data_IF_640868855855
#
_entry.id   IF_640868855855
#
_cell.length_a   1.000
_cell.length_b   1.000
_cell.length_c   1.000
_cell.angle_alpha   90.00
_cell.angle_beta   90.00
_cell.angle_gamma   90.00
#
_symmetry.space_group_name_H-M   'P 1'
#
loop_
_entity.id
_entity.type
_entity.pdbx_description
1 polymer ?
#
# COMPACT_ATOMS: atom_id res chain seq x y z
N UNK A 1 -20.50 3.26 -31.68
CA UNK A 1 -20.25 2.74 -30.54
C UNK A 1 -20.91 3.33 -29.45
N UNK A 2 -21.58 3.18 -28.16
CA UNK A 2 -22.43 3.62 -26.98
C UNK A 2 -21.80 3.08 -26.16
N UNK A 3 -20.93 4.30 -24.95
CA UNK A 3 -20.58 3.51 -24.13
C UNK A 3 -21.32 3.91 -23.07
N UNK A 4 -21.71 3.25 -21.86
CA UNK A 4 -22.59 3.58 -20.75
C UNK A 4 -21.50 3.35 -19.30
N UNK A 5 -21.52 4.44 -18.66
CA UNK A 5 -20.91 4.45 -17.20
C UNK A 5 -21.81 4.19 -16.01
N UNK A 6 -21.36 3.41 -15.40
CA UNK A 6 -22.35 2.75 -13.86
C UNK A 6 -22.06 4.04 -13.16
N UNK A 7 -23.10 4.64 -12.13
CA UNK A 7 -23.26 5.59 -11.55
C UNK A 7 -22.34 5.52 -10.41
N UNK A 8 -21.60 4.23 -9.96
CA UNK A 8 -20.52 4.39 -8.97
C UNK A 8 -19.46 3.66 -9.91
N UNK A 9 -18.61 4.06 -9.59
CA UNK A 9 -17.05 3.15 -10.45
C UNK A 9 -15.71 3.48 -9.64
N UNK A 10 -14.92 2.66 -9.30
CA UNK A 10 -13.69 3.33 -8.74
C UNK A 10 -13.53 2.69 -7.59
N UNK A 11 -12.75 3.69 -6.86
CA UNK A 11 -12.13 2.90 -5.25
C UNK A 11 -13.45 3.13 -4.50
N UNK A 12 -13.66 2.39 -3.54
CA UNK A 12 -14.14 2.37 -2.77
C UNK A 12 -13.55 3.04 -1.07
N UNK A 13 -14.15 3.23 -0.35
CA UNK A 13 -13.79 4.03 1.19
C UNK A 13 -12.41 3.23 1.84
N UNK A 14 -12.54 1.88 1.70
CA UNK A 14 -11.21 0.99 2.26
C UNK A 14 -9.89 1.55 1.59
N UNK A 15 -9.93 1.47 0.13
CA UNK A 15 -8.87 1.65 -0.57
C UNK A 15 -8.25 2.94 -0.73
N UNK A 16 -9.71 3.77 -0.62
CA UNK A 16 -9.19 5.15 -0.79
C UNK A 16 -8.37 5.89 0.60
N UNK A 17 -8.89 5.03 1.42
CA UNK A 17 -8.01 5.67 2.84
C UNK A 17 -6.37 4.99 3.00
N UNK A 18 -6.29 3.60 2.52
CA UNK A 18 -5.59 3.06 1.92
C UNK A 18 -4.44 3.39 1.14
N UNK A 19 -4.97 4.22 0.06
CA UNK A 19 -3.63 5.04 -0.91
C UNK A 19 -3.38 6.67 0.22
N UNK A 20 -4.65 6.97 0.63
CA UNK A 20 -4.09 8.73 1.30
C UNK A 20 -2.96 8.31 2.50
N UNK A 21 -3.00 7.08 3.04
CA UNK A 21 -2.03 6.60 4.58
C UNK A 21 -1.21 6.19 3.39
N UNK A 22 -0.66 5.77 2.34
CA UNK A 22 0.59 5.43 1.67
C UNK A 22 1.47 7.05 1.12
N UNK A 23 0.24 7.76 0.25
CA UNK A 23 0.94 9.07 -0.26
C UNK A 23 0.98 10.06 0.92
N UNK A 24 0.42 9.98 2.03
CA UNK A 24 0.79 10.68 3.31
C UNK A 24 2.04 10.20 3.70
N UNK A 25 2.74 8.92 4.44
CA UNK A 25 3.57 8.70 4.61
C UNK A 25 4.86 8.85 3.65
N UNK A 26 4.57 8.50 2.43
CA UNK A 26 5.50 8.77 1.65
C UNK A 26 5.95 10.55 1.48
N UNK A 27 5.27 11.35 1.47
CA UNK A 27 5.32 12.57 1.25
C UNK A 27 6.37 13.23 2.61
N UNK A 28 6.02 12.31 3.80
CA UNK A 28 6.61 12.79 5.18
C UNK A 28 8.50 12.65 4.59
N UNK A 29 9.22 11.77 3.99
CA UNK A 29 10.59 11.47 3.38
C UNK A 29 11.13 11.15 4.56
N UNK A 30 9.98 10.44 5.79
CA UNK A 30 11.39 10.39 6.81
C UNK A 30 11.60 8.19 6.30
N UNK A 31 12.80 8.58 5.42
CA UNK A 31 13.73 7.35 5.05
C UNK A 31 12.68 6.34 4.36
N UNK A 32 12.69 4.88 3.74
CA UNK A 32 12.85 4.19 3.28
C UNK A 32 10.98 3.37 4.03
N UNK A 33 10.02 3.63 3.04
CA UNK A 33 8.57 3.05 3.13
C UNK A 33 8.40 1.86 2.04
N UNK A 34 7.78 0.88 3.26
CA UNK A 34 7.27 -0.13 2.13
C UNK A 34 5.56 -0.65 2.64
N UNK A 35 5.21 -1.62 1.35
CA UNK A 35 4.21 -1.44 1.65
C UNK A 35 4.11 -3.44 2.03
N UNK A 36 3.70 -4.05 2.60
CA UNK A 36 3.74 -5.69 2.97
C UNK A 36 2.81 -6.33 2.05
N UNK A 37 3.33 -6.43 0.88
CA UNK A 37 2.35 -7.18 -0.18
C UNK A 37 2.26 -5.75 -0.74
N UNK A 38 1.30 -5.87 -2.41
CA UNK A 38 0.17 -4.92 -2.83
C UNK A 38 -0.22 -4.12 -1.64
N UNK A 39 -0.53 -3.04 -2.07
CA UNK A 39 -1.44 -2.06 -1.17
C UNK A 39 -2.72 -2.59 -1.09
N UNK A 40 -2.94 -2.73 -2.51
CA UNK A 40 -4.32 -3.13 -3.36
C UNK A 40 -3.94 -4.09 -4.61
N UNK A 41 -4.60 -4.70 -5.16
CA UNK A 41 -4.31 -5.35 -6.53
C UNK A 41 -4.88 -4.40 -7.35
N UNK A 42 -4.13 -3.02 -7.77
CA UNK A 42 -3.73 -2.92 -9.09
C UNK A 42 -2.42 -2.04 -9.67
N UNK A 43 -2.03 -2.36 -10.38
CA UNK A 43 -0.59 -2.61 -10.94
C UNK A 43 -0.35 -1.51 -11.33
N UNK A 44 -1.53 0.30 -11.36
CA UNK A 44 -1.14 1.41 -11.58
C UNK A 44 -1.01 1.82 -10.31
N UNK A 45 -1.76 1.49 -9.60
CA UNK A 45 -1.37 2.04 -8.58
C UNK A 45 -0.50 1.58 -7.56
N UNK A 46 0.42 0.47 -7.63
CA UNK A 46 1.64 0.06 -7.21
C UNK A 46 2.78 0.59 -7.95
N UNK A 47 3.13 0.85 -9.42
CA UNK A 47 3.62 1.86 -10.23
C UNK A 47 3.55 2.99 -9.62
N UNK A 48 2.46 4.20 -9.38
CA UNK A 48 2.35 5.15 -8.70
C UNK A 48 3.52 5.19 -7.65
N UNK A 49 2.94 4.39 -6.49
CA UNK A 49 3.39 4.07 -5.58
C UNK A 49 5.34 3.94 -5.59
N UNK A 50 5.52 3.35 -6.19
CA UNK A 50 7.20 3.09 -6.51
C UNK A 50 7.62 4.54 -6.76
N UNK A 51 7.27 5.40 -7.72
CA UNK A 51 7.34 6.61 -8.36
C UNK A 51 7.47 7.44 -7.45
N UNK A 52 7.10 7.10 -6.44
CA UNK A 52 6.71 8.02 -5.05
C UNK A 52 7.97 7.67 -3.69
N UNK A 53 8.38 6.72 -4.33
CA UNK A 53 9.66 6.31 -3.25
C UNK A 53 8.76 4.96 -1.96
N UNK A 54 7.50 4.24 -2.50
CA UNK A 54 7.23 3.39 -1.59
C UNK A 54 7.40 1.91 -2.40
N UNK A 55 7.99 1.03 -1.97
CA UNK A 55 8.70 -0.26 -2.88
C UNK A 55 7.82 -1.13 -1.64
N UNK A 56 6.95 -2.22 -2.45
CA UNK A 56 6.03 -3.34 -2.53
C UNK A 56 7.03 -4.78 -1.47
N UNK A 57 7.10 -4.92 -0.73
CA UNK A 57 7.96 -6.36 0.07
C UNK A 57 6.73 -7.74 0.44
N UNK A 58 7.02 -8.45 0.11
CA UNK A 58 6.07 -9.78 0.72
C UNK A 58 6.64 -10.49 1.68
N UNK A 59 7.82 -10.15 2.38
CA UNK A 59 8.52 -10.82 3.68
C UNK A 59 8.84 -9.29 3.98
N UNK A 60 9.00 -8.98 5.11
CA UNK A 60 9.60 -7.88 6.19
C UNK A 60 10.67 -8.75 7.06
N UNK A 61 11.73 -8.92 7.10
CA UNK A 61 13.07 -9.26 7.89
C UNK A 61 13.33 -8.07 8.72
N UNK A 62 14.28 -8.70 9.96
CA UNK A 62 15.22 -7.77 10.62
C UNK A 62 16.74 -7.23 10.63
N UNK A 63 16.71 -6.91 9.19
CA UNK A 63 17.53 -6.11 8.20
C UNK A 63 16.64 -4.75 7.90
N UNK A 64 15.37 -5.00 7.70
CA UNK A 64 14.77 -4.06 6.91
C UNK A 64 14.43 -2.79 8.09
N UNK A 65 15.34 -1.61 7.36
CA UNK A 65 14.99 -0.85 8.41
C UNK A 65 14.00 -0.14 7.43
N UNK A 66 13.10 0.95 7.98
CA UNK A 66 12.31 1.75 7.48
C UNK A 66 10.58 1.63 7.89
N UNK A 67 9.78 2.37 7.59
CA UNK A 67 8.25 2.51 7.77
C UNK A 67 7.59 1.38 6.91
N UNK A 68 6.94 0.63 7.32
CA UNK A 68 6.07 -0.63 6.86
C UNK A 68 4.19 -0.69 6.75
N UNK A 69 3.83 -0.15 5.83
CA UNK A 69 2.56 -0.01 5.81
C UNK A 69 1.77 -1.19 5.19
N UNK A 70 0.82 -2.10 6.15
CA UNK A 70 -0.13 -3.13 5.65
C UNK A 70 -1.10 -2.64 4.74
N UNK A 71 -1.11 -3.84 4.23
CA UNK A 71 -2.24 -3.37 2.84
C UNK A 71 -3.47 -3.55 3.32
N UNK A 72 -4.86 -2.87 3.03
CA UNK A 72 -5.93 -3.13 2.55
C UNK A 72 -6.46 -4.25 2.92
N UNK A 73 -5.87 -5.34 2.73
CA UNK A 73 -6.73 -6.78 2.80
C UNK A 73 -6.27 -7.52 4.18
N UNK A 74 -5.81 -6.76 5.19
CA UNK A 74 -4.90 -7.18 6.37
C UNK A 74 -3.90 -8.07 6.07
N UNK A 75 -3.22 -8.46 7.20
CA UNK A 75 -2.23 -9.86 7.88
C UNK A 75 -3.25 -10.44 8.83
N UNK A 76 -2.18 -11.63 9.01
CA UNK A 76 -2.55 -12.45 10.02
C UNK A 76 -1.80 -11.92 11.33
N UNK A 77 -2.27 -12.39 12.65
CA UNK A 77 -1.37 -11.88 13.88
C UNK A 77 -0.16 -12.36 14.28
N UNK A 78 -0.08 -13.05 13.41
CA UNK A 78 1.59 -13.92 13.28
C UNK A 78 2.96 -13.03 11.86
N UNK A 79 2.34 -12.56 11.74
CA UNK A 79 2.96 -11.44 10.53
C UNK A 79 3.45 -10.47 11.05
N UNK A 80 1.80 -9.93 11.95
CA UNK A 80 2.02 -8.61 12.31
C UNK A 80 3.14 -8.69 13.87
N UNK A 81 3.35 -9.83 14.46
CA UNK A 81 4.40 -10.04 14.97
C UNK A 81 5.60 -10.17 14.98
N UNK A 82 5.84 -11.03 13.63
CA UNK A 82 6.85 -10.78 12.73
C UNK A 82 7.56 -9.15 12.09
N UNK A 83 6.60 -8.10 11.89
CA UNK A 83 6.81 -6.82 11.68
C UNK A 83 6.83 -5.63 12.87
N UNK A 84 6.47 -6.54 13.94
CA UNK A 84 6.72 -5.75 15.12
C UNK A 84 8.45 -6.04 15.88
N UNK A 85 8.55 -7.12 15.65
CA UNK A 85 9.72 -7.24 16.24
C UNK A 85 11.40 -6.56 15.77
#
# INVERSE_FOLDING_TARGET
MKVKLAKTAGFCMGVRRAMEIALSEANKGDGKLFTYGPIIHNQQVLDLLRSKGVDVKDNIDTHDKGRVIIRAHGITPTEREKIRS
#
